data_IF_429754071263
#
_entry.id   IF_429754071263
#
_cell.length_a   1.000
_cell.length_b   1.000
_cell.length_c   1.000
_cell.angle_alpha   90.00
_cell.angle_beta   90.00
_cell.angle_gamma   90.00
#
_symmetry.space_group_name_H-M   'P 1'
#
loop_
_entity.id
_entity.type
_entity.pdbx_description
1 polymer ?
#
# COMPACT_ATOMS: atom_id res chain seq x y z
N UNK A 1 4.46 -17.83 29.57
CA UNK A 1 3.64 -16.12 30.16
C UNK A 1 3.04 -15.88 28.49
N UNK A 2 1.98 -16.74 27.88
CA UNK A 2 1.37 -15.74 26.93
C UNK A 2 0.61 -14.16 27.61
N UNK A 3 1.61 -13.35 26.76
CA UNK A 3 0.69 -11.78 27.31
C UNK A 3 -0.62 -12.19 26.68
N UNK A 4 -1.72 -11.68 26.92
CA UNK A 4 -2.78 -12.19 26.17
C UNK A 4 -2.67 -10.76 24.94
N UNK A 5 -3.03 -11.17 24.10
CA UNK A 5 -3.41 -10.39 22.82
C UNK A 5 -4.27 -9.05 23.17
N UNK A 6 -4.41 -8.82 23.94
CA UNK A 6 -5.75 -7.85 24.82
C UNK A 6 -5.01 -6.80 25.23
N UNK A 7 -3.69 -7.34 26.38
CA UNK A 7 -3.28 -6.63 26.43
C UNK A 7 -1.97 -5.70 25.49
N UNK A 8 -1.10 -6.50 24.59
CA UNK A 8 -0.39 -6.18 23.05
C UNK A 8 -1.16 -5.10 22.87
N UNK A 9 -2.64 -5.26 22.38
CA UNK A 9 -3.69 -4.39 21.50
C UNK A 9 -3.82 -3.36 22.06
N UNK A 10 -3.85 -3.14 23.54
CA UNK A 10 -3.87 -2.13 24.48
C UNK A 10 -2.50 -1.28 24.58
N UNK A 11 -1.79 -1.92 24.43
CA UNK A 11 0.07 -0.77 24.37
C UNK A 11 -0.10 -0.42 23.19
N UNK A 12 -0.62 -0.94 22.01
CA UNK A 12 -0.25 -0.36 20.67
C UNK A 12 -1.58 0.70 20.40
N UNK A 13 -2.54 0.53 21.00
CA UNK A 13 -3.81 1.68 20.63
C UNK A 13 -3.25 3.31 20.64
N UNK A 14 -2.40 3.74 21.25
CA UNK A 14 -2.19 5.21 20.96
C UNK A 14 -1.77 5.33 19.61
N UNK A 15 -1.12 3.92 19.23
CA UNK A 15 0.03 4.39 17.55
C UNK A 15 -1.55 3.89 16.40
N UNK A 16 -2.30 3.41 16.73
CA UNK A 16 -3.43 2.79 15.98
C UNK A 16 -4.79 3.90 15.80
N UNK A 17 -4.73 4.87 16.10
CA UNK A 17 -5.74 6.12 16.35
C UNK A 17 -5.67 6.88 15.05
N UNK A 18 -6.77 6.53 14.50
CA UNK A 18 -6.93 7.08 13.19
C UNK A 18 -8.83 7.59 13.83
N UNK A 19 -7.60 9.53 13.68
CA UNK A 19 -8.22 11.08 14.04
C UNK A 19 -9.45 11.12 13.03
N UNK A 20 -9.25 11.33 11.22
CA UNK A 20 -9.50 11.17 10.24
C UNK A 20 -9.25 10.88 8.97
N UNK A 21 -10.27 10.10 8.10
CA UNK A 21 -9.79 9.90 7.01
C UNK A 21 -10.60 11.05 6.11
N UNK A 22 -9.90 10.66 4.63
CA UNK A 22 -10.28 11.73 3.23
C UNK A 22 -11.75 11.23 2.91
N UNK A 23 -12.47 11.48 1.58
CA UNK A 23 -12.98 10.74 1.04
C UNK A 23 -12.34 9.76 0.48
N UNK A 24 -12.93 8.45 -0.68
CA UNK A 24 -12.09 7.69 -1.82
C UNK A 24 -11.83 8.69 -3.07
N UNK A 25 -10.55 9.08 -2.97
CA UNK A 25 -10.37 9.64 -4.36
C UNK A 25 -9.56 8.48 -5.39
N UNK A 26 -9.83 8.63 -6.52
CA UNK A 26 -9.86 7.73 -8.02
C UNK A 26 -8.28 8.76 -8.53
N UNK A 27 -7.70 8.19 -8.81
CA UNK A 27 -6.60 8.73 -9.72
C UNK A 27 -6.65 8.07 -10.97
N UNK A 28 -6.54 8.56 -11.97
CA UNK A 28 -6.62 7.90 -13.70
C UNK A 28 -5.85 8.69 -14.73
N UNK A 29 -4.69 7.94 -15.52
CA UNK A 29 -4.85 8.28 -16.77
C UNK A 29 -5.85 9.44 -17.91
N UNK A 30 -5.83 10.28 -18.02
CA UNK A 30 -6.74 10.39 -19.39
C UNK A 30 -6.10 9.82 -20.84
N UNK A 31 -6.68 10.86 -21.55
CA UNK A 31 -6.07 10.08 -23.13
C UNK A 31 -5.22 10.79 -23.49
N UNK A 32 -4.44 11.81 -22.57
CA UNK A 32 -2.85 12.25 -23.09
C UNK A 32 -1.91 11.72 -22.08
N UNK A 33 -2.67 10.81 -21.44
CA UNK A 33 -1.53 10.05 -20.42
C UNK A 33 -1.20 11.04 -19.12
N UNK A 34 -1.88 12.31 -18.95
CA UNK A 34 -1.61 12.82 -17.73
C UNK A 34 -3.08 12.65 -16.81
N UNK A 35 -2.38 12.34 -15.50
CA UNK A 35 -2.36 12.05 -14.33
C UNK A 35 -3.97 12.49 -13.64
N UNK A 36 -5.34 12.24 -13.91
CA UNK A 36 -6.20 13.29 -13.40
C UNK A 36 -6.89 12.95 -11.89
N UNK A 37 -6.91 12.94 -10.84
CA UNK A 37 -7.37 12.67 -9.54
C UNK A 37 -8.74 13.54 -9.30
N UNK A 38 -9.70 12.44 -8.85
CA UNK A 38 -11.30 13.10 -8.52
C UNK A 38 -11.14 14.08 -7.55
N UNK A 39 -12.01 14.98 -7.48
CA UNK A 39 -12.23 15.73 -6.02
C UNK A 39 -12.76 15.38 -5.01
N UNK A 40 -11.90 15.35 -4.14
CA UNK A 40 -12.88 14.70 -2.64
C UNK A 40 -12.81 15.51 -1.71
N UNK A 41 -13.35 15.47 -0.49
CA UNK A 41 -13.08 16.28 0.44
C UNK A 41 -12.26 15.89 1.16
N UNK A 42 -10.71 16.62 1.26
CA UNK A 42 -9.68 16.55 2.17
C UNK A 42 -10.18 17.22 3.05
N UNK A 43 -9.27 16.08 4.25
CA UNK A 43 -9.17 16.66 5.88
C UNK A 43 -8.45 17.85 5.96
N UNK A 44 -8.74 18.32 6.50
CA UNK A 44 -8.42 20.05 7.22
C UNK A 44 -6.56 19.68 7.64
N UNK A 45 -6.46 18.63 8.09
CA UNK A 45 -5.05 18.43 8.48
C UNK A 45 -3.74 17.72 7.23
N UNK A 46 -2.70 17.92 7.09
CA UNK A 46 -2.10 16.96 6.28
C UNK A 46 -2.05 15.25 6.55
N UNK A 47 -2.77 14.15 5.77
CA UNK A 47 -2.47 13.34 6.41
C UNK A 47 -0.95 12.37 6.78
N UNK A 48 -0.82 12.12 7.54
CA UNK A 48 0.15 11.19 8.17
C UNK A 48 0.47 9.97 7.55
N UNK A 49 -0.22 9.66 6.99
CA UNK A 49 -0.39 8.70 5.99
C UNK A 49 -1.21 8.34 4.78
N UNK A 50 -0.82 7.81 3.60
CA UNK A 50 -1.87 7.91 2.15
C UNK A 50 -1.80 6.62 1.98
N UNK A 51 -3.27 6.11 1.78
CA UNK A 51 -2.79 4.28 1.23
C UNK A 51 -3.40 4.74 -0.17
N UNK A 52 -3.11 3.63 -1.37
CA UNK A 52 -3.00 4.01 -2.68
C UNK A 52 -3.36 2.13 -3.13
N UNK A 53 -4.71 2.02 -3.82
CA UNK A 53 -4.59 0.75 -4.56
C UNK A 53 -5.23 0.63 -5.94
N UNK A 54 -4.55 -0.03 -6.41
CA UNK A 54 -5.40 -0.66 -7.53
C UNK A 54 -6.35 -1.11 -7.54
N UNK A 55 -7.42 -1.02 -8.53
CA UNK A 55 -8.66 -1.46 -9.02
C UNK A 55 -8.70 -2.78 -8.56
N UNK A 56 -9.56 -3.22 -7.55
CA UNK A 56 -9.75 -5.03 -7.10
C UNK A 56 -10.67 -5.54 -6.94
N UNK A 57 -11.04 -6.61 -7.31
CA UNK A 57 -12.35 -6.97 -6.94
C UNK A 57 -12.54 -7.75 -5.36
N UNK A 58 -12.79 -7.04 -4.72
CA UNK A 58 -12.91 -8.04 -3.29
C UNK A 58 -13.73 -9.30 -3.18
N UNK A 59 -14.55 -9.97 -4.02
CA UNK A 59 -14.48 -11.24 -3.76
C UNK A 59 -15.43 -11.55 -2.18
N UNK A 60 -14.85 -11.59 -1.55
CA UNK A 60 -15.34 -11.59 -0.12
C UNK A 60 -14.50 -10.47 0.76
N UNK A 61 -14.83 -10.18 2.46
CA UNK A 61 -14.05 -9.32 3.31
C UNK A 61 -12.56 -10.25 3.41
N UNK A 62 -12.42 -11.56 3.42
CA UNK A 62 -11.34 -12.16 4.10
C UNK A 62 -10.15 -11.60 2.89
N UNK A 63 -10.86 -11.90 1.76
CA UNK A 63 -9.65 -11.68 0.23
C UNK A 63 -9.49 -10.31 0.66
N UNK A 64 -10.27 -9.28 0.55
CA UNK A 64 -10.33 -7.50 0.82
C UNK A 64 -9.28 -7.64 1.99
N UNK A 65 -9.76 -7.72 2.85
CA UNK A 65 -8.18 -7.64 4.26
C UNK A 65 -6.47 -8.10 3.47
N UNK A 66 -6.86 -9.59 2.90
CA UNK A 66 -5.07 -10.06 2.88
C UNK A 66 -5.04 -9.10 1.54
N UNK A 67 -5.66 -8.62 0.06
CA UNK A 67 -5.46 -7.76 -0.65
C UNK A 67 -4.77 -6.57 -0.16
N UNK A 68 -5.43 -6.07 0.81
CA UNK A 68 -5.30 -4.19 1.73
C UNK A 68 -4.17 -4.38 2.56
N UNK A 69 -3.74 -5.80 3.43
CA UNK A 69 -2.55 -6.11 3.58
C UNK A 69 -1.17 -6.12 2.77
N UNK A 70 -1.19 -6.67 1.58
CA UNK A 70 -0.71 -7.03 1.00
C UNK A 70 0.48 -5.70 0.07
N UNK A 71 -1.00 -5.09 -0.16
CA UNK A 71 -0.91 -3.61 -0.80
C UNK A 71 -0.22 -2.72 0.31
N UNK A 72 -0.22 -2.38 1.48
CA UNK A 72 0.26 -2.35 2.64
C UNK A 72 1.53 -2.07 2.46
N UNK A 73 2.29 -3.61 2.94
CA UNK A 73 3.34 -4.04 2.68
C UNK A 73 4.48 -3.41 1.55
N UNK A 74 3.85 -3.56 0.31
CA UNK A 74 4.40 -3.25 -1.12
C UNK A 74 4.45 -1.63 -0.57
N UNK A 75 3.49 -0.49 -0.17
CA UNK A 75 3.74 0.97 0.11
C UNK A 75 4.47 0.81 1.14
N UNK A 76 4.93 0.54 2.25
CA UNK A 76 6.06 0.83 3.16
C UNK A 76 7.33 0.26 2.76
N UNK A 77 7.53 -1.15 2.05
CA UNK A 77 8.73 -1.19 1.03
C UNK A 77 9.21 0.35 0.28
N UNK A 78 8.26 0.66 -0.60
CA UNK A 78 8.66 1.82 -1.48
C UNK A 78 9.54 3.01 -0.70
N UNK A 79 8.41 3.13 0.39
CA UNK A 79 8.98 4.25 1.07
C UNK A 79 10.54 3.88 1.49
N UNK A 80 11.05 2.68 1.73
CA UNK A 80 12.48 2.60 2.67
C UNK A 80 13.07 2.29 1.13
N UNK A 81 12.72 2.35 -0.32
CA UNK A 81 14.01 2.51 -1.41
C UNK A 81 13.79 3.71 -1.85
N UNK A 82 12.77 4.50 -1.69
CA UNK A 82 12.61 5.68 -1.96
C UNK A 82 13.38 6.74 -1.31
N UNK A 83 14.17 6.59 0.00
CA UNK A 83 14.56 7.05 1.01
C UNK A 83 16.45 6.50 0.15
N UNK A 84 16.39 5.45 -0.55
CA UNK A 84 18.23 4.93 -0.36
C UNK A 84 18.52 3.67 0.69
N UNK A 85 17.27 3.32 1.11
CA UNK A 85 17.95 2.63 2.21
C UNK A 85 17.24 0.82 1.97
N UNK A 86 17.51 -0.20 2.26
CA UNK A 86 17.03 -1.38 1.85
C UNK A 86 15.79 -1.53 2.93
N UNK A 87 14.68 -2.02 2.55
CA UNK A 87 13.31 -2.38 3.35
C UNK A 87 13.72 -3.61 4.57
N UNK A 88 13.31 -3.45 6.11
CA UNK A 88 13.53 -4.69 6.26
C UNK A 88 13.21 -6.34 5.38
N UNK A 89 13.44 -7.30 6.16
CA UNK A 89 13.22 -8.60 5.36
C UNK A 89 11.54 -8.83 4.95
N UNK A 90 10.55 -8.58 6.06
CA UNK A 90 9.29 -8.95 5.82
C UNK A 90 8.61 -8.07 5.10
N UNK A 91 9.19 -6.91 4.26
CA UNK A 91 8.41 -5.41 3.70
C UNK A 91 9.65 -5.94 2.15
N UNK A 92 10.36 -6.91 2.03
CA UNK A 92 11.18 -7.08 0.42
C UNK A 92 10.36 -8.34 -0.45
N UNK A 93 9.07 -7.78 -0.94
CA UNK A 93 8.43 -8.60 -1.56
C UNK A 93 7.76 -8.22 -2.25
N UNK A 94 7.90 -8.61 -3.65
CA UNK A 94 7.65 -8.26 -5.32
C UNK A 94 5.78 -8.08 -5.20
N UNK A 95 5.32 -6.66 -5.94
CA UNK A 95 4.12 -6.30 -6.17
C UNK A 95 4.06 -4.98 -6.22
N UNK A 96 3.09 -4.37 -6.43
CA UNK A 96 3.17 -3.07 -6.91
C UNK A 96 2.54 -2.38 -5.66
N UNK A 97 3.11 -1.21 -5.07
CA UNK A 97 2.87 -0.45 -3.48
C UNK A 97 2.55 1.33 -4.22
N UNK A 98 3.26 2.06 -4.09
CA UNK A 98 2.92 3.76 -4.48
C UNK A 98 3.32 3.86 -6.09
N UNK A 99 2.25 4.43 -6.58
CA UNK A 99 1.95 4.41 -8.47
C UNK A 99 3.15 5.57 -8.76
N UNK A 100 3.82 6.25 -7.66
CA UNK A 100 5.31 7.13 -8.34
C UNK A 100 6.37 6.41 -7.79
N UNK A 101 5.99 5.31 -6.84
CA UNK A 101 7.15 4.45 -6.92
C UNK A 101 7.37 3.37 -7.93
N UNK A 102 6.32 2.72 -8.91
CA UNK A 102 6.17 2.29 -9.80
C UNK A 102 6.67 2.64 -11.14
N UNK A 103 6.15 4.16 -11.59
CA UNK A 103 6.89 5.15 -12.43
C UNK A 103 8.23 5.34 -11.86
N UNK A 104 8.85 5.84 -11.12
CA UNK A 104 10.61 5.78 -10.87
C UNK A 104 11.17 4.96 -11.06
N UNK A 105 10.67 3.37 -10.82
CA UNK A 105 11.48 1.66 -10.68
C UNK A 105 11.19 2.04 -12.37
N UNK A 106 10.32 2.18 -13.52
CA UNK A 106 10.35 2.19 -14.90
C UNK A 106 11.48 3.11 -15.57
N UNK A 107 11.51 4.42 -14.48
CA UNK A 107 11.75 5.65 -15.58
C UNK A 107 13.85 5.38 -15.19
N UNK A 108 14.03 4.98 -13.95
CA UNK A 108 15.62 4.78 -13.48
C UNK A 108 15.94 3.34 -13.60
N UNK A 109 17.04 3.36 -13.80
CA UNK A 109 18.15 1.88 -14.09
C UNK A 109 18.93 1.87 -12.46
N UNK A 110 18.56 2.91 -11.62
CA UNK A 110 19.12 2.28 -10.59
C UNK A 110 18.20 1.87 -9.52
N UNK A 111 16.43 1.78 -9.61
CA UNK A 111 16.53 1.17 -8.62
C UNK A 111 15.95 -0.60 -9.03
N UNK A 112 15.71 -1.03 -8.03
CA UNK A 112 15.31 -2.77 -7.84
C UNK A 112 14.13 -2.96 -8.77
N UNK A 113 13.41 -3.62 -9.12
CA UNK A 113 12.41 -4.34 -9.78
C UNK A 113 11.45 -4.59 -8.78
N UNK A 114 10.91 -4.37 -7.91
CA UNK A 114 10.18 -4.72 -6.93
C UNK A 114 8.32 -4.56 -7.49
N UNK A 115 8.53 -3.74 -8.39
CA UNK A 115 7.54 -3.56 -8.70
C UNK A 115 6.59 -4.69 -9.57
N UNK A 116 7.19 -5.45 -9.92
CA UNK A 116 7.21 -6.70 -10.64
C UNK A 116 6.40 -7.71 -10.07
N UNK A 117 5.68 -8.06 -10.75
CA UNK A 117 4.58 -9.08 -9.91
C UNK A 117 5.28 -10.70 -9.67
N UNK A 118 4.95 -11.27 -8.51
CA UNK A 118 5.21 -12.44 -8.49
C UNK A 118 4.55 -13.49 -9.49
N UNK A 119 5.17 -14.08 -10.85
CA UNK A 119 4.42 -15.20 -11.70
C UNK A 119 4.15 -16.35 -11.49
N UNK A 120 4.05 -16.42 -10.03
CA UNK A 120 3.53 -17.75 -9.36
C UNK A 120 1.80 -17.66 -9.22
N UNK A 121 0.95 -17.19 -9.70
CA UNK A 121 -0.01 -16.31 -9.89
C UNK A 121 -0.63 -15.99 -8.61
N UNK A 122 -0.10 -15.77 -7.42
CA UNK A 122 -0.55 -15.19 -6.28
C UNK A 122 -0.94 -13.77 -6.51
N UNK A 123 -1.64 -13.34 -7.98
CA UNK A 123 -2.95 -11.82 -8.35
C UNK A 123 -3.96 -12.13 -6.70
N UNK A 124 -3.89 -11.99 -6.20
CA UNK A 124 -5.02 -12.02 -5.47
C UNK A 124 -6.04 -13.65 -5.52
N UNK A 125 -5.24 -14.48 -6.05
CA UNK A 125 -5.51 -15.54 -6.75
C UNK A 125 -5.87 -16.89 -5.51
N UNK A 126 -4.73 -16.96 -4.80
CA UNK A 126 -4.42 -18.10 -3.91
C UNK A 126 -4.35 -18.40 -2.72
N UNK A 127 -5.20 -17.11 -1.70
CA UNK A 127 -5.61 -17.43 -0.39
C UNK A 127 -6.22 -18.54 -0.04
N UNK A 128 -6.06 -19.51 0.39
CA UNK A 128 -7.06 -20.47 0.63
C UNK A 128 -7.37 -20.54 2.60
#
# INVERSE_FOLDING_TARGET
FEQSDEEELAALTEGFYVDTTSELHMAYLDHDGIEQVTTAVDPDKEPDARFEVSPLDPRSMEHFKAALQFNLICQIRDCFIRMGVTPPEEFQVLGVGLIAAVQAYDEVDFYPDYHLIQDDGTFYGDIH
#
